data_IF_301407313150
#
_entry.id   IF_301407313150
#
_cell.length_a   1.000
_cell.length_b   1.000
_cell.length_c   1.000
_cell.angle_alpha   90.00
_cell.angle_beta   90.00
_cell.angle_gamma   90.00
#
_symmetry.space_group_name_H-M   'P 1'
#
loop_
_entity.id
_entity.type
_entity.pdbx_description
1 polymer ?
#
# COMPACT_ATOMS: atom_id res chain seq x y z
N UNK A 1 -9.14 -0.03 -18.75
CA UNK A 1 -8.76 1.01 -17.99
C UNK A 1 -7.69 0.77 -17.86
N UNK A 2 -6.79 2.07 -17.82
CA UNK A 2 -4.95 2.46 -17.65
C UNK A 2 -5.03 1.82 -15.89
N UNK A 3 -4.06 1.29 -15.49
CA UNK A 3 -3.80 1.79 -14.43
C UNK A 3 -3.38 2.54 -13.52
N UNK A 4 -3.79 3.04 -12.45
CA UNK A 4 -3.50 4.33 -11.82
C UNK A 4 -2.00 4.39 -11.22
N UNK A 5 -1.38 5.73 -11.52
CA UNK A 5 -0.30 6.44 -11.54
C UNK A 5 -0.28 6.88 -9.62
N UNK A 6 0.88 6.88 -9.02
CA UNK A 6 1.47 7.32 -7.84
C UNK A 6 0.16 8.67 -7.51
N UNK A 7 0.96 9.41 -8.76
CA UNK A 7 0.08 10.84 -8.43
C UNK A 7 -2.00 10.76 -8.41
N UNK A 8 -2.11 10.15 -9.15
CA UNK A 8 -3.69 10.04 -8.95
C UNK A 8 -4.13 9.33 -7.86
N UNK A 9 -3.26 8.57 -7.32
CA UNK A 9 -3.61 7.93 -6.34
C UNK A 9 -4.00 8.75 -4.72
N UNK A 10 -2.60 9.61 -4.94
CA UNK A 10 -2.18 10.12 -3.82
C UNK A 10 -3.90 11.82 -3.83
N UNK A 11 -4.02 12.07 -5.21
CA UNK A 11 -5.07 12.72 -5.50
C UNK A 11 -6.65 12.07 -4.76
N UNK A 12 -6.67 10.94 -5.51
CA UNK A 12 -8.04 9.93 -5.15
C UNK A 12 -8.00 9.63 -2.99
N UNK A 13 -6.69 9.78 -2.85
CA UNK A 13 -6.98 9.11 -1.42
C UNK A 13 -6.54 10.43 -0.53
N UNK A 14 -6.36 11.13 -0.83
CA UNK A 14 -5.78 12.33 0.01
C UNK A 14 -6.51 13.86 -0.10
N UNK A 15 -7.19 13.98 -1.31
CA UNK A 15 -7.49 15.32 -1.34
C UNK A 15 -8.64 15.71 -0.17
N UNK A 16 -8.66 16.60 0.34
CA UNK A 16 -9.69 16.80 1.71
C UNK A 16 -9.06 16.58 2.98
N UNK A 17 -8.09 15.57 2.92
CA UNK A 17 -7.74 14.42 4.72
C UNK A 17 -5.92 15.58 4.70
N UNK A 18 -6.56 15.68 6.14
CA UNK A 18 -5.10 16.63 6.87
C UNK A 18 -4.02 15.70 7.13
N UNK A 19 -3.83 14.44 5.88
CA UNK A 19 -2.41 13.73 6.34
C UNK A 19 -2.07 13.68 5.25
N UNK A 20 -1.76 14.48 4.39
CA UNK A 20 -1.28 14.92 3.26
C UNK A 20 0.26 15.41 3.80
N UNK A 21 0.68 14.11 3.79
CA UNK A 21 2.37 14.56 4.51
C UNK A 21 3.44 13.84 2.92
N UNK A 22 4.15 14.82 2.79
CA UNK A 22 4.83 15.20 1.59
C UNK A 22 5.97 14.12 1.57
N UNK A 23 6.13 13.56 2.86
CA UNK A 23 7.61 12.89 3.46
C UNK A 23 7.35 11.59 3.76
N UNK A 24 6.48 10.76 3.38
CA UNK A 24 6.28 9.39 2.77
C UNK A 24 7.47 8.40 3.11
N UNK A 25 8.45 7.62 3.60
CA UNK A 25 9.28 6.87 3.09
C UNK A 25 9.01 5.92 1.87
N UNK A 26 9.64 5.74 0.56
CA UNK A 26 9.44 5.56 -0.31
C UNK A 26 10.41 4.22 -0.94
N UNK A 27 9.91 3.10 -1.34
CA UNK A 27 10.86 2.39 -1.82
C UNK A 27 11.60 2.30 -3.26
N UNK A 28 10.72 3.33 -4.02
CA UNK A 28 10.79 3.34 -5.29
C UNK A 28 9.94 5.28 -5.54
N UNK A 29 10.11 5.67 -6.78
CA UNK A 29 9.15 6.79 -6.93
C UNK A 29 7.74 6.89 -7.01
N UNK A 30 7.24 5.66 -6.87
CA UNK A 30 5.80 5.08 -7.51
C UNK A 30 5.20 4.53 -6.60
N UNK A 31 6.06 3.99 -5.47
CA UNK A 31 5.85 2.89 -4.47
C UNK A 31 6.28 3.56 -2.74
N UNK A 32 5.26 3.90 -2.13
CA UNK A 32 5.64 4.29 -0.61
C UNK A 32 5.62 2.70 0.20
N UNK A 33 6.07 3.01 1.37
CA UNK A 33 6.29 2.10 2.24
C UNK A 33 5.08 1.51 2.88
N UNK A 34 4.80 0.47 3.25
CA UNK A 34 4.03 0.43 4.19
C UNK A 34 3.13 0.72 4.65
N UNK A 35 2.11 1.72 5.20
CA UNK A 35 1.57 2.29 6.47
C UNK A 35 2.55 3.29 6.79
N UNK A 36 3.82 4.04 5.89
CA UNK A 36 4.71 4.65 6.33
C UNK A 36 5.72 4.32 7.06
N UNK A 37 5.64 2.97 7.21
CA UNK A 37 7.01 2.53 8.46
C UNK A 37 8.01 2.56 7.18
N UNK A 38 9.33 2.46 8.38
CA UNK A 38 10.72 3.00 7.84
C UNK A 38 10.67 1.71 6.67
N UNK A 39 11.72 1.93 5.95
CA UNK A 39 12.29 1.04 5.23
C UNK A 39 13.50 0.36 5.13
N UNK A 40 13.31 -1.31 5.59
CA UNK A 40 14.67 -2.14 6.18
C UNK A 40 15.14 -2.58 4.91
N UNK A 41 16.71 -1.96 4.98
CA UNK A 41 17.76 -2.62 4.07
C UNK A 41 18.97 -3.29 4.73
N UNK A 42 18.78 -3.17 5.96
CA UNK A 42 20.11 -4.05 6.79
C UNK A 42 18.99 -5.23 7.66
N UNK A 43 19.88 -6.26 8.63
CA UNK A 43 19.56 -7.11 9.42
C UNK A 43 19.62 -6.23 10.58
N UNK A 44 20.03 -5.33 11.05
CA UNK A 44 20.08 -4.36 12.28
C UNK A 44 18.84 -3.47 11.97
N UNK A 45 18.23 -3.40 10.98
CA UNK A 45 16.76 -2.80 10.92
C UNK A 45 15.05 -3.91 11.23
N UNK A 46 15.63 -5.00 11.50
CA UNK A 46 14.56 -6.15 11.32
C UNK A 46 14.82 -6.41 13.21
N UNK A 47 15.65 -5.79 14.07
CA UNK A 47 15.73 -5.86 15.44
C UNK A 47 14.46 -5.13 16.34
N UNK A 48 13.82 -6.11 16.58
CA UNK A 48 13.11 -5.86 17.44
C UNK A 48 11.58 -5.45 16.79
N UNK A 49 11.40 -5.48 15.38
CA UNK A 49 10.20 -5.96 14.68
C UNK A 49 9.28 -7.16 14.79
N UNK A 50 8.04 -6.60 15.12
CA UNK A 50 7.65 -7.44 15.84
C UNK A 50 6.33 -8.25 14.51
N UNK A 51 6.54 -7.68 13.15
CA UNK A 51 5.80 -8.19 12.02
C UNK A 51 6.68 -7.03 10.98
N UNK A 52 6.89 -7.88 10.13
CA UNK A 52 7.38 -7.34 8.48
C UNK A 52 7.00 -7.83 7.58
N UNK A 53 7.12 -6.10 7.03
CA UNK A 53 6.01 -6.63 5.32
C UNK A 53 6.61 -7.00 4.07
N UNK A 54 6.93 -7.99 3.68
CA UNK A 54 7.49 -8.12 2.22
C UNK A 54 6.42 -8.80 0.69
N UNK A 55 6.88 -7.77 -0.10
CA UNK A 55 5.89 -7.68 -1.09
C UNK A 55 6.83 -7.84 -2.23
N UNK A 56 5.63 -8.70 -3.30
CA UNK A 56 6.71 -9.77 -4.17
C UNK A 56 5.59 -9.30 -5.40
N UNK A 57 6.12 -8.64 -6.30
CA UNK A 57 5.34 -9.06 -8.14
C UNK A 57 5.55 -10.37 -8.57
N UNK A 58 6.34 -11.08 -8.46
CA UNK A 58 5.53 -12.20 -8.56
C UNK A 58 4.52 -12.83 -8.84
N UNK A 59 3.80 -13.24 -10.14
CA UNK A 59 2.45 -13.99 -10.27
C UNK A 59 2.88 -15.06 -11.22
N UNK A 60 2.84 -16.47 -10.84
CA UNK A 60 2.34 -17.49 -11.67
C UNK A 60 1.30 -17.91 -12.10
N UNK A 61 1.11 -18.10 -13.30
CA UNK A 61 -0.06 -19.01 -14.08
C UNK A 61 -0.66 -18.24 -15.69
N UNK A 62 -1.61 -17.95 -15.86
CA UNK A 62 -2.37 -17.83 -17.38
C UNK A 62 -1.83 -16.32 -17.40
N UNK A 63 -2.23 -15.43 -18.42
CA UNK A 63 -2.34 -13.99 -18.57
C UNK A 63 -3.15 -13.40 -17.90
N UNK A 64 -4.55 -14.00 -17.51
CA UNK A 64 -5.74 -13.69 -16.79
C UNK A 64 -6.03 -14.75 -15.38
N UNK A 65 -6.44 -14.31 -13.82
CA UNK A 65 -7.02 -15.06 -13.47
C UNK A 65 -8.19 -14.31 -12.67
N UNK A 66 -9.25 -14.46 -12.43
CA UNK A 66 -10.55 -14.08 -11.63
C UNK A 66 -11.19 -12.58 -12.64
N UNK A 67 -11.20 -12.72 -13.66
CA UNK A 67 -11.41 -11.56 -14.47
C UNK A 67 -10.05 -10.26 -14.62
N UNK A 68 -8.93 -10.42 -14.05
CA UNK A 68 -7.45 -9.62 -13.60
C UNK A 68 -6.90 -9.86 -14.33
N UNK A 69 -6.04 -9.04 -14.81
CA UNK A 69 -4.92 -9.55 -16.02
C UNK A 69 -3.57 -9.56 -15.05
N UNK A 70 -2.66 -10.27 -15.58
CA UNK A 70 -1.50 -10.92 -15.37
C UNK A 70 -0.66 -9.47 -14.24
N UNK A 71 -0.90 -8.31 -15.16
CA UNK A 71 0.12 -7.28 -14.78
C UNK A 71 -0.50 -6.44 -13.90
N UNK A 72 -1.97 -6.64 -13.80
CA UNK A 72 -2.39 -5.97 -12.54
C UNK A 72 -2.22 -7.07 -11.19
N UNK A 73 -2.23 -8.36 -11.64
CA UNK A 73 -1.65 -9.15 -9.95
C UNK A 73 0.00 -8.60 -9.46
N UNK A 74 0.50 -8.27 -10.63
CA UNK A 74 2.24 -8.12 -10.63
C UNK A 74 2.12 -7.01 -9.81
N UNK A 75 1.21 -5.81 -10.14
CA UNK A 75 1.06 -4.61 -9.57
C UNK A 75 0.58 -4.59 -7.95
N UNK A 76 -0.37 -5.56 -7.36
CA UNK A 76 -0.79 -5.41 -6.21
C UNK A 76 0.01 -5.51 -4.76
N UNK A 77 1.36 -5.49 -5.05
CA UNK A 77 2.19 -5.22 -3.91
C UNK A 77 2.07 -3.42 -3.77
N UNK A 78 2.51 -2.95 -4.68
CA UNK A 78 2.95 -1.55 -4.71
C UNK A 78 0.99 -1.21 -4.44
N UNK A 79 -0.02 -1.64 -5.14
CA UNK A 79 -1.26 -0.72 -4.79
C UNK A 79 -1.67 -1.02 -3.14
N UNK A 80 -1.36 -2.02 -2.89
CA UNK A 80 -1.76 -2.43 -1.41
C UNK A 80 -0.86 -1.30 -0.23
N UNK A 81 0.51 -1.28 -0.97
CA UNK A 81 1.07 -0.40 -0.11
C UNK A 81 0.54 1.61 -0.31
N UNK A 82 0.33 1.06 -1.57
CA UNK A 82 -0.16 2.67 -1.60
C UNK A 82 -1.03 3.27 -0.72
N UNK A 83 -2.05 2.08 -0.60
CA UNK A 83 -3.59 2.35 -0.09
C UNK A 83 -3.23 2.34 1.19
N UNK A 84 -2.11 1.20 2.12
CA UNK A 84 -2.52 1.31 3.53
C UNK A 84 -1.77 2.55 4.03
N UNK A 85 -1.36 3.65 3.10
CA UNK A 85 -0.82 4.85 3.69
C UNK A 85 -1.95 5.67 3.98
N UNK A 86 -3.35 5.52 3.84
CA UNK A 86 -4.67 6.06 4.46
C UNK A 86 -4.58 5.59 5.91
N UNK A 87 -4.34 4.37 6.34
CA UNK A 87 -4.50 4.03 7.84
C UNK A 87 -3.25 4.27 8.93
N UNK A 88 -2.26 5.42 8.53
CA UNK A 88 -0.73 5.32 9.39
C UNK A 88 -1.16 5.45 11.31
N UNK A 89 -2.35 5.70 11.60
CA UNK A 89 -2.11 5.59 13.26
C UNK A 89 -2.94 4.25 13.45
N UNK A 90 -2.84 3.02 12.49
CA UNK A 90 -3.70 2.17 12.65
C UNK A 90 -4.89 1.99 11.97
N UNK A 91 -5.14 1.02 11.41
CA UNK A 91 -6.92 0.43 10.96
C UNK A 91 -8.02 0.54 12.24
N UNK A 92 -8.67 1.90 12.51
CA UNK A 92 -9.76 1.37 13.55
C UNK A 92 -10.69 0.71 12.58
N UNK A 93 -10.77 -0.39 13.02
CA UNK A 93 -11.86 -1.20 11.77
C UNK A 93 -13.29 0.06 11.94
N UNK A 94 -13.98 0.62 11.25
CA UNK A 94 -15.59 0.96 11.10
C UNK A 94 -16.04 0.68 12.66
N UNK A 95 -16.12 1.59 13.20
CA UNK A 95 -17.30 1.46 14.36
C UNK A 95 -18.79 1.20 14.25
N UNK A 96 -19.24 -0.12 13.66
CA UNK A 96 -20.55 -0.59 13.07
C UNK A 96 -21.10 -0.69 14.21
N UNK A 97 -21.90 0.43 14.89
CA UNK A 97 -22.87 0.49 15.91
C UNK A 97 -23.99 0.60 15.17
N UNK A 98 -24.93 -0.57 15.18
CA UNK A 98 -26.34 -0.78 14.79
C UNK A 98 -27.06 -0.23 15.69
N UNK A 99 -27.75 0.94 15.39
CA UNK A 99 -28.85 1.48 17.03
C UNK A 99 -29.84 1.27 16.06
N UNK A 100 -30.61 0.57 17.01
CA UNK A 100 -32.19 -0.06 16.78
C UNK A 100 -32.98 1.01 17.34
#
# INVERSE_FOLDING_TARGET
MSYPDWEQVKAEAFDGSFLTRSDLPMIDAETPTFMARPLATSPQDLQGADVVIIGSSYVAGSEEYAGVSRSDWMAAAKRVRQQSNRYLSGYVQEFDMDVF
#
